data_IF_555383101476
#
_entry.id   IF_555383101476
#
_cell.length_a   1.000
_cell.length_b   1.000
_cell.length_c   1.000
_cell.angle_alpha   90.00
_cell.angle_beta   90.00
_cell.angle_gamma   90.00
#
_symmetry.space_group_name_H-M   'P 1'
#
loop_
_entity.id
_entity.type
_entity.pdbx_description
1 polymer ?
#
# COMPACT_ATOMS: atom_id res chain seq x y z
N UNK A 1 -19.68 4.10 -1.99
CA UNK A 1 -19.04 2.90 -2.09
C UNK A 1 -18.00 2.36 -1.10
N UNK A 2 -17.91 1.64 -0.65
CA UNK A 2 -16.37 1.44 0.03
C UNK A 2 -15.57 0.47 -0.63
N UNK A 3 -13.97 0.68 -0.28
CA UNK A 3 -13.42 -0.50 -0.76
C UNK A 3 -12.11 -0.72 0.16
N UNK A 4 -11.54 -1.89 -0.19
CA UNK A 4 -10.68 -1.99 0.59
C UNK A 4 -9.24 -2.48 -0.28
N UNK A 5 -8.18 -1.25 0.05
CA UNK A 5 -7.29 -0.90 -0.30
C UNK A 5 -5.68 -1.92 0.13
N UNK A 6 -5.72 -3.01 -0.71
CA UNK A 6 -4.25 -3.55 -1.02
C UNK A 6 -3.38 -3.15 -1.09
N UNK A 7 -2.15 -3.47 -0.87
CA UNK A 7 -0.81 -2.62 -1.17
C UNK A 7 -0.58 -2.65 -2.61
N UNK A 8 -0.99 -3.58 -3.06
CA UNK A 8 -0.37 -3.22 -4.75
C UNK A 8 -1.78 -1.61 -4.88
N UNK A 9 -2.80 -1.89 -4.79
CA UNK A 9 -3.44 -0.42 -5.23
C UNK A 9 -3.10 0.45 -4.49
N UNK A 10 -2.29 0.57 -3.71
CA UNK A 10 -2.06 2.03 -2.64
C UNK A 10 -0.38 2.33 -3.41
N UNK A 11 0.41 1.29 -3.88
CA UNK A 11 1.27 1.67 -4.13
C UNK A 11 1.31 2.14 -5.85
N UNK A 12 0.57 1.91 -6.75
CA UNK A 12 -0.23 2.11 -7.65
C UNK A 12 -1.11 3.86 -8.16
N UNK A 13 -1.77 3.84 -6.76
CA UNK A 13 -2.24 5.41 -5.99
C UNK A 13 -0.49 6.19 -6.03
N UNK A 14 0.08 5.97 -5.12
CA UNK A 14 1.57 6.99 -4.79
C UNK A 14 2.17 7.12 -6.14
N UNK A 15 2.18 5.90 -7.09
CA UNK A 15 3.01 5.89 -8.73
C UNK A 15 2.14 7.19 -9.34
N UNK A 16 0.86 7.30 -9.01
CA UNK A 16 0.11 8.29 -9.63
C UNK A 16 -0.73 7.49 -10.88
N UNK A 17 -1.39 6.39 -10.54
CA UNK A 17 -1.92 5.79 -11.48
C UNK A 17 -3.24 6.50 -11.47
N UNK A 18 -4.20 6.59 -12.45
CA UNK A 18 -4.88 7.52 -13.11
C UNK A 18 -6.23 6.62 -12.97
N UNK A 19 -6.44 5.30 -13.27
CA UNK A 19 -7.38 4.49 -13.33
C UNK A 19 -7.67 4.19 -11.44
N UNK A 20 -6.37 4.18 -10.97
CA UNK A 20 -6.66 3.45 -9.09
C UNK A 20 -7.18 5.16 -8.92
N UNK A 21 -6.16 6.27 -9.19
CA UNK A 21 -7.19 7.15 -8.33
C UNK A 21 -8.34 7.76 -8.32
N UNK A 22 -9.12 7.37 -9.86
CA UNK A 22 -10.36 7.69 -9.99
C UNK A 22 -11.36 6.96 -8.97
N UNK A 23 -10.68 5.71 -8.57
CA UNK A 23 -11.20 4.72 -7.99
C UNK A 23 -11.86 5.11 -6.60
N UNK A 24 -10.22 5.22 -6.35
CA UNK A 24 -10.06 5.82 -4.65
C UNK A 24 -11.36 7.27 -4.49
N UNK A 25 -10.48 8.08 -5.34
CA UNK A 25 -11.51 9.37 -5.48
C UNK A 25 -13.07 9.40 -5.32
N UNK A 26 -13.34 8.53 -5.91
CA UNK A 26 -14.85 7.92 -5.75
C UNK A 26 -15.42 7.04 -4.48
N UNK A 27 -14.77 6.30 -4.08
CA UNK A 27 -14.60 5.86 -2.81
C UNK A 27 -15.30 7.02 -1.73
N UNK A 28 -16.85 6.33 -1.25
CA UNK A 28 -17.23 6.98 0.32
C UNK A 28 -16.42 7.17 1.31
N UNK A 29 -15.73 5.92 1.42
CA UNK A 29 -14.72 5.42 2.43
C UNK A 29 -13.89 4.20 2.27
N UNK A 30 -12.64 4.08 2.31
CA UNK A 30 -11.59 3.31 2.59
C UNK A 30 -11.15 2.64 3.79
N UNK A 31 -11.09 1.31 3.47
CA UNK A 31 -10.19 0.24 4.52
C UNK A 31 -8.83 0.35 4.13
N UNK A 32 -8.08 0.14 5.03
CA UNK A 32 -6.70 -0.60 4.75
C UNK A 32 -6.36 -1.76 5.82
N UNK A 33 -5.82 -2.72 5.75
CA UNK A 33 -5.40 -3.79 6.45
C UNK A 33 -3.73 -3.25 7.25
N UNK A 34 -3.74 -3.73 8.16
CA UNK A 34 -2.27 -2.83 8.83
C UNK A 34 -0.80 -3.51 8.41
N UNK A 35 -1.73 -5.19 7.28
CA UNK A 35 -0.24 -5.45 6.64
C UNK A 35 -0.33 -4.98 5.40
N UNK A 36 -1.16 -4.54 4.92
CA UNK A 36 -1.23 -3.91 3.32
C UNK A 36 -0.08 -2.70 3.51
N UNK A 37 -0.82 -1.24 4.67
CA UNK A 37 0.02 -0.60 5.36
C UNK A 37 1.73 -1.15 5.21
N UNK A 38 2.09 -2.35 6.25
CA UNK A 38 3.28 -2.64 6.59
C UNK A 38 4.33 -2.92 5.39
N UNK A 39 3.69 -3.34 4.34
CA UNK A 39 3.92 -3.81 2.77
C UNK A 39 4.52 -1.97 1.84
N UNK A 40 3.63 -1.76 2.16
CA UNK A 40 4.24 -0.46 1.14
C UNK A 40 4.95 0.65 2.47
N UNK A 41 5.07 0.38 3.42
CA UNK A 41 6.57 0.90 4.40
C UNK A 41 7.75 0.42 3.75
N UNK A 42 7.46 -1.15 3.94
CA UNK A 42 8.72 -1.71 3.70
C UNK A 42 9.20 -1.70 2.00
N UNK A 43 8.48 -1.03 1.19
CA UNK A 43 9.07 -0.92 0.09
C UNK A 43 9.83 0.36 0.32
N UNK A 44 9.79 1.19 1.19
CA UNK A 44 10.00 2.50 0.94
C UNK A 44 11.19 2.64 1.91
N UNK A 45 11.47 1.69 2.44
CA UNK A 45 12.80 1.44 3.56
C UNK A 45 13.77 1.11 3.05
N UNK A 46 14.94 2.21 2.97
CA UNK A 46 16.26 1.60 2.85
C UNK A 46 16.88 -0.11 3.17
N UNK A 47 17.68 -0.79 2.15
CA UNK A 47 17.36 -2.16 2.37
C UNK A 47 18.21 -2.56 3.70
N UNK A 48 18.70 -1.10 4.77
CA UNK A 48 20.18 -1.08 5.68
C UNK A 48 19.11 -1.20 6.72
N UNK A 49 17.83 -0.82 7.07
CA UNK A 49 17.07 -0.60 7.97
C UNK A 49 15.63 -1.43 7.76
N UNK A 50 15.56 -2.52 7.25
CA UNK A 50 14.78 -3.85 7.27
C UNK A 50 15.79 -4.50 8.16
N UNK A 51 14.24 -5.09 9.19
CA UNK A 51 14.70 -5.98 10.44
C UNK A 51 15.31 -7.21 10.14
N UNK A 52 16.11 -7.28 10.58
CA UNK A 52 16.87 -8.73 10.23
C UNK A 52 16.22 -10.33 10.50
N UNK A 53 14.78 -10.62 11.22
CA UNK A 53 13.47 -11.11 11.10
C UNK A 53 12.96 -11.35 9.39
N UNK A 54 13.00 -10.67 8.63
CA UNK A 54 13.01 -11.03 7.35
C UNK A 54 13.80 -11.53 6.48
N UNK A 55 14.92 -11.56 6.55
CA UNK A 55 16.07 -12.01 6.16
C UNK A 55 16.78 -14.05 5.89
N UNK A 56 15.14 -14.44 6.99
CA UNK A 56 14.94 -15.85 6.85
C UNK A 56 14.52 -16.48 6.58
N UNK A 57 13.29 -15.63 6.15
CA UNK A 57 12.58 -16.56 5.39
C UNK A 57 12.75 -16.60 3.54
#
# INVERSE_FOLDING_TARGET
>A
MKVLLESSAIIEYLKGDKEVKEIVDKAEDFYVSSLSAYEVLLGKTDENTIPSFFVRV
#
